data_IF_467099323353
#
_entry.id   IF_467099323353
#
_cell.length_a   1.000
_cell.length_b   1.000
_cell.length_c   1.000
_cell.angle_alpha   90.00
_cell.angle_beta   90.00
_cell.angle_gamma   90.00
#
_symmetry.space_group_name_H-M   'P 1'
#
loop_
_entity.id
_entity.type
_entity.pdbx_description
1 polymer ?
#
# COMPACT_ATOMS: atom_id res chain seq x y z
N UNK A 1 -34.72 -22.00 12.71
CA UNK A 1 -34.83 -20.74 12.54
C UNK A 1 -33.95 -19.48 12.67
N UNK A 2 -34.43 -19.17 14.02
CA UNK A 2 -33.63 -17.60 14.99
C UNK A 2 -32.26 -17.92 15.03
N UNK A 3 -31.94 -19.15 14.97
CA UNK A 3 -30.11 -19.27 15.23
C UNK A 3 -29.30 -18.64 14.14
N UNK A 4 -29.77 -19.01 13.21
CA UNK A 4 -29.14 -18.65 11.63
C UNK A 4 -28.71 -17.20 11.84
N UNK A 5 -30.31 -16.31 11.74
CA UNK A 5 -30.23 -14.90 11.26
C UNK A 5 -29.41 -13.97 12.63
N UNK A 6 -29.04 -14.50 13.97
CA UNK A 6 -28.03 -13.98 14.34
C UNK A 6 -26.50 -14.17 14.41
N UNK A 7 -26.29 -15.36 13.69
CA UNK A 7 -24.80 -15.74 13.59
C UNK A 7 -24.48 -14.59 12.04
N UNK A 8 -25.71 -14.46 11.29
CA UNK A 8 -25.73 -13.60 9.92
C UNK A 8 -25.53 -11.97 10.86
N UNK A 9 -25.88 -11.44 11.60
CA UNK A 9 -26.21 -10.36 12.07
C UNK A 9 -24.76 -9.83 13.25
N UNK A 10 -24.18 -11.21 13.40
CA UNK A 10 -23.13 -10.99 14.57
C UNK A 10 -21.70 -10.69 13.15
N UNK A 11 -21.86 -11.49 11.85
CA UNK A 11 -20.76 -11.33 10.92
C UNK A 11 -21.35 -10.04 10.28
N UNK A 12 -22.22 -9.71 9.89
CA UNK A 12 -22.32 -8.22 9.19
C UNK A 12 -21.72 -6.86 10.03
N UNK A 13 -22.44 -7.38 11.75
CA UNK A 13 -21.67 -6.02 12.11
C UNK A 13 -20.59 -5.89 12.24
N UNK A 14 -19.78 -7.03 12.25
CA UNK A 14 -17.74 -7.08 12.19
C UNK A 14 -17.47 -6.44 10.96
N UNK A 15 -18.07 -7.04 9.60
CA UNK A 15 -18.13 -6.20 8.78
C UNK A 15 -17.57 -4.69 8.31
N UNK A 16 -19.00 -4.45 8.93
CA UNK A 16 -19.39 -2.82 9.04
C UNK A 16 -18.55 -1.66 10.27
N UNK A 17 -18.30 -2.79 11.35
CA UNK A 17 -17.17 -2.08 12.17
C UNK A 17 -15.89 -2.26 11.42
N UNK A 18 -15.35 -3.24 10.73
CA UNK A 18 -13.99 -3.17 9.77
C UNK A 18 -14.13 -2.45 9.18
N UNK A 19 -15.14 -2.30 8.15
CA UNK A 19 -15.25 -0.72 7.26
C UNK A 19 -14.95 0.58 7.51
N UNK A 20 -15.41 0.67 8.61
CA UNK A 20 -15.61 1.96 9.55
C UNK A 20 -14.13 2.25 9.48
N UNK A 21 -13.71 1.39 10.41
CA UNK A 21 -12.36 1.77 11.03
C UNK A 21 -11.32 1.99 9.67
N UNK A 22 -11.59 1.46 8.69
CA UNK A 22 -10.25 1.60 7.71
C UNK A 22 -11.03 2.50 7.12
N UNK A 23 -11.90 3.02 6.80
CA UNK A 23 -12.66 4.17 6.54
C UNK A 23 -11.98 5.65 7.24
N UNK A 24 -12.39 5.62 8.28
CA UNK A 24 -11.55 6.22 9.27
C UNK A 24 -10.49 6.54 8.77
N UNK A 25 -9.65 5.30 9.55
CA UNK A 25 -7.50 5.28 8.69
C UNK A 25 -7.51 6.17 7.62
N UNK A 26 -8.39 6.51 6.37
CA UNK A 26 -8.57 6.87 5.53
C UNK A 26 -8.51 8.74 5.43
N UNK A 27 -9.38 8.69 6.75
CA UNK A 27 -9.58 10.30 6.53
C UNK A 27 -8.20 10.90 7.64
N UNK A 28 -8.25 9.83 8.62
CA UNK A 28 -7.32 10.44 9.58
C UNK A 28 -5.36 10.73 8.51
N UNK A 29 -5.55 10.02 7.52
CA UNK A 29 -3.98 9.74 6.66
C UNK A 29 -4.23 10.72 6.15
N UNK A 30 -5.33 10.95 5.49
CA UNK A 30 -5.82 12.94 4.17
C UNK A 30 -5.25 14.01 5.31
N UNK A 31 -5.98 13.53 6.50
CA UNK A 31 -5.67 15.13 7.66
C UNK A 31 -4.25 15.29 7.94
N UNK A 32 -3.28 13.68 8.04
CA UNK A 32 -1.93 14.03 8.76
C UNK A 32 -1.58 14.34 7.29
N UNK A 33 -1.90 13.94 6.00
CA UNK A 33 -1.14 14.21 4.69
C UNK A 33 -0.59 15.83 4.53
N UNK A 34 -2.35 16.71 4.83
CA UNK A 34 -2.45 18.17 4.35
C UNK A 34 -1.87 18.63 5.93
N UNK A 35 -1.77 18.73 6.91
CA UNK A 35 -1.33 19.00 8.10
C UNK A 35 0.79 18.92 7.48
N UNK A 36 1.51 17.51 7.09
CA UNK A 36 2.49 17.72 7.36
C UNK A 36 3.10 18.44 5.63
N UNK A 37 1.84 18.51 4.19
CA UNK A 37 2.05 19.13 3.02
C UNK A 37 2.23 20.71 3.51
N UNK A 38 1.33 21.06 4.03
CA UNK A 38 1.42 22.83 4.44
C UNK A 38 2.79 23.39 4.90
N UNK A 39 3.39 22.99 5.45
CA UNK A 39 4.50 23.38 6.33
C UNK A 39 5.34 23.03 5.10
N UNK A 40 5.95 21.91 4.83
CA UNK A 40 6.70 21.48 3.50
C UNK A 40 6.75 21.96 2.34
N UNK A 41 5.47 22.64 1.68
CA UNK A 41 4.63 23.80 0.94
C UNK A 41 5.53 25.00 0.79
N UNK A 42 5.13 25.03 2.15
CA UNK A 42 6.07 26.87 2.64
C UNK A 42 7.42 26.72 2.85
N UNK A 43 8.30 25.81 3.48
CA UNK A 43 9.63 25.52 3.31
C UNK A 43 10.45 24.99 1.68
N UNK A 44 9.53 24.94 1.09
CA UNK A 44 10.57 24.12 0.26
C UNK A 44 9.86 25.32 -1.17
N UNK A 45 8.80 26.14 -0.81
CA UNK A 45 8.40 26.78 -2.50
C UNK A 45 9.20 27.64 -2.64
N UNK A 46 10.40 28.47 -1.93
CA UNK A 46 11.88 29.34 -2.22
C UNK A 46 12.74 28.50 -3.08
N UNK A 47 12.91 27.20 -3.37
CA UNK A 47 13.47 26.53 -4.18
C UNK A 47 12.83 25.83 -5.07
N UNK A 48 13.41 25.40 -6.31
CA UNK A 48 12.95 24.59 -7.49
C UNK A 48 12.45 23.06 -6.93
N UNK A 49 12.79 23.32 -5.58
CA UNK A 49 12.35 21.46 -4.79
C UNK A 49 10.87 21.08 -5.01
N UNK A 50 9.92 22.07 -5.21
CA UNK A 50 8.79 21.25 -5.60
C UNK A 50 8.26 20.70 -6.92
N UNK A 51 9.11 21.49 -7.74
CA UNK A 51 8.65 20.42 -9.01
C UNK A 51 10.36 19.45 -8.85
N UNK A 52 10.89 19.35 -8.58
CA UNK A 52 11.75 18.18 -8.22
C UNK A 52 11.14 17.06 -6.96
N UNK A 53 10.43 17.37 -6.53
CA UNK A 53 9.59 16.45 -5.39
C UNK A 53 8.47 15.58 -5.77
N UNK A 54 7.80 16.65 -6.80
CA UNK A 54 6.71 15.93 -7.88
C UNK A 54 6.74 15.48 -8.48
N UNK A 55 8.19 15.55 -9.42
CA UNK A 55 8.89 14.67 -10.63
C UNK A 55 8.79 13.59 -10.00
N UNK A 56 10.25 13.37 -8.93
CA UNK A 56 10.67 12.24 -8.41
C UNK A 56 9.29 11.21 -7.50
N UNK A 57 8.03 11.78 -7.10
CA UNK A 57 6.72 11.56 -6.76
C UNK A 57 5.89 10.78 -8.05
N UNK A 58 5.78 11.51 -8.86
CA UNK A 58 5.14 10.81 -10.46
C UNK A 58 5.61 9.44 -10.58
N UNK A 59 7.31 9.44 -11.02
CA UNK A 59 7.98 7.95 -11.74
C UNK A 59 7.32 7.19 -10.12
N UNK A 60 7.45 7.45 -8.47
CA UNK A 60 7.17 6.27 -7.96
C UNK A 60 5.70 5.83 -7.46
N UNK A 61 5.12 7.12 -8.26
CA UNK A 61 3.69 6.51 -8.13
C UNK A 61 3.37 5.31 -9.20
N UNK A 62 3.40 5.60 -10.25
CA UNK A 62 3.71 4.99 -11.56
C UNK A 62 4.39 3.44 -11.18
N UNK A 63 5.59 3.68 -10.46
CA UNK A 63 6.06 1.99 -10.59
C UNK A 63 5.37 1.46 -9.30
N UNK A 64 4.76 1.96 -8.30
CA UNK A 64 3.88 1.62 -7.14
C UNK A 64 2.75 1.20 -7.10
N UNK A 65 2.30 1.73 -8.34
CA UNK A 65 1.05 1.43 -8.85
C UNK A 65 1.13 -0.16 -9.50
N UNK A 66 2.03 0.28 -10.57
CA UNK A 66 2.34 -0.90 -11.29
C UNK A 66 2.88 -2.02 -10.23
N UNK A 67 3.24 -2.30 -9.33
CA UNK A 67 3.67 -2.95 -8.32
C UNK A 67 2.47 -3.44 -7.45
N UNK A 68 1.86 -2.43 -7.38
CA UNK A 68 0.38 -2.85 -6.12
C UNK A 68 -0.63 -3.21 -6.37
N UNK A 69 -0.93 -2.38 -7.98
CA UNK A 69 -2.44 -2.89 -8.40
C UNK A 69 -3.23 -3.99 -8.44
N UNK A 70 -3.91 -3.98 -8.16
CA UNK A 70 -5.01 -5.62 -7.61
C UNK A 70 -4.57 -6.37 -7.09
N UNK A 71 -3.23 -6.75 -7.06
CA UNK A 71 -2.85 -8.07 -6.45
C UNK A 71 -3.18 -8.19 -4.69
N UNK A 72 -3.28 -7.08 -3.57
CA UNK A 72 -3.96 -7.38 -2.36
C UNK A 72 -5.17 -7.19 -2.64
N UNK A 73 -6.03 -7.63 -3.59
CA UNK A 73 -7.44 -7.74 -4.11
C UNK A 73 -7.85 -9.39 -4.19
N UNK A 74 -6.54 -9.47 -5.07
CA UNK A 74 -6.70 -10.56 -5.87
C UNK A 74 -5.91 -11.62 -4.50
N UNK A 75 -5.36 -11.46 -3.86
CA UNK A 75 -4.73 -12.04 -2.45
C UNK A 75 -6.10 -11.94 -1.47
N UNK A 76 -6.59 -11.29 -0.88
CA UNK A 76 -7.48 -11.05 -0.34
C UNK A 76 -8.82 -12.11 -0.60
N UNK A 77 -9.08 -12.27 -1.76
CA UNK A 77 -10.22 -12.92 -2.91
C UNK A 77 -9.96 -14.54 -2.59
N UNK A 78 -8.69 -14.66 -2.62
CA UNK A 78 -8.07 -16.28 -2.73
C UNK A 78 -8.40 -16.53 -1.41
N UNK A 79 -7.38 -15.65 -0.15
CA UNK A 79 -7.65 -16.14 0.99
C UNK A 79 -8.89 -16.44 1.59
N UNK A 80 -10.02 -15.48 1.55
CA UNK A 80 -11.43 -15.49 2.28
C UNK A 80 -11.86 -16.93 1.27
N UNK A 81 -11.66 -17.14 0.15
CA UNK A 81 -12.36 -18.43 -0.34
C UNK A 81 -11.82 -19.84 0.56
N UNK A 82 -10.67 -19.46 0.72
CA UNK A 82 -10.01 -20.57 1.10
C UNK A 82 -9.99 -21.11 2.63
N UNK A 83 -10.25 -19.71 3.58
CA UNK A 83 -10.87 -20.05 4.58
C UNK A 83 -12.53 -20.05 4.84
N UNK A 84 -13.20 -19.64 3.99
CA UNK A 84 -14.57 -20.06 3.48
C UNK A 84 -15.00 -21.37 3.81
N UNK A 85 -14.22 -22.22 3.08
CA UNK A 85 -14.01 -23.96 3.15
C UNK A 85 -13.29 -24.36 4.47
N UNK A 86 -12.61 -23.61 5.34
CA UNK A 86 -11.85 -24.13 6.26
C UNK A 86 -10.49 -24.75 6.25
N UNK A 87 -10.34 -24.34 4.81
CA UNK A 87 -8.62 -24.87 4.63
C UNK A 87 -7.35 -23.51 4.73
N UNK A 88 -7.62 -23.52 6.52
CA UNK A 88 -6.10 -22.75 6.62
C UNK A 88 -4.73 -23.00 6.32
N UNK A 89 -4.81 -24.20 5.98
CA UNK A 89 -3.19 -24.74 5.28
C UNK A 89 -2.92 -23.76 3.75
N UNK A 90 -4.56 -24.20 3.09
CA UNK A 90 -4.31 -23.46 1.70
C UNK A 90 -4.06 -21.59 1.91
N UNK A 91 -4.95 -21.14 2.83
CA UNK A 91 -5.00 -19.72 2.85
C UNK A 91 -2.96 -19.08 3.45
N UNK A 92 -2.61 -19.83 3.76
CA UNK A 92 -1.18 -20.02 4.33
C UNK A 92 -0.30 -20.22 3.03
N UNK A 93 -0.25 -21.27 2.23
CA UNK A 93 0.21 -21.01 1.04
C UNK A 93 0.01 -20.15 0.54
N UNK A 94 -0.84 -19.86 0.09
CA UNK A 94 -1.50 -18.71 -0.91
C UNK A 94 -0.69 -17.59 -0.42
N UNK A 95 -0.93 -16.83 0.77
CA UNK A 95 0.46 -15.82 1.37
C UNK A 95 1.50 -16.15 1.17
N UNK A 96 2.13 -17.50 1.07
CA UNK A 96 4.00 -17.67 1.19
C UNK A 96 3.66 -17.26 -0.52
N UNK A 97 2.97 -17.71 -1.52
CA UNK A 97 3.65 -17.24 -3.20
C UNK A 97 3.39 -15.70 -3.26
N UNK A 98 2.11 -15.44 -2.25
CA UNK A 98 1.76 -13.90 -2.62
C UNK A 98 2.94 -13.09 -2.21
N UNK A 99 3.55 -13.36 -0.83
CA UNK A 99 4.58 -13.25 -0.34
C UNK A 99 6.06 -12.98 -1.07
N UNK A 100 6.27 -13.68 -2.01
CA UNK A 100 7.27 -14.00 -2.64
C UNK A 100 7.34 -13.71 -4.34
N UNK A 101 5.53 -13.31 -4.61
CA UNK A 101 5.74 -12.54 -5.93
C UNK A 101 5.96 -11.19 -5.61
N UNK A 102 4.93 -10.82 -4.62
CA UNK A 102 5.38 -9.20 -4.10
C UNK A 102 7.18 -8.72 -3.65
N UNK A 103 7.80 -9.59 -3.22
CA UNK A 103 9.22 -9.47 -3.25
C UNK A 103 10.19 -9.53 -4.64
N UNK A 104 9.61 -10.60 -5.13
CA UNK A 104 10.38 -10.16 -6.43
C UNK A 104 9.54 -9.01 -7.46
N UNK A 105 8.28 -8.47 -6.68
CA UNK A 105 8.00 -7.36 -7.79
C UNK A 105 8.58 -6.04 -7.16
N UNK A 106 8.54 -6.19 -5.63
CA UNK A 106 8.97 -4.65 -5.33
C UNK A 106 10.88 -4.85 -5.38
N UNK A 107 11.13 -5.82 -5.44
CA UNK A 107 12.73 -5.51 -5.34
C UNK A 107 13.27 -4.97 -6.76
N UNK A 108 12.50 -5.33 -8.39
CA UNK A 108 12.36 -5.48 -9.63
C UNK A 108 12.09 -3.94 -9.67
N UNK A 109 10.96 -3.38 -8.65
CA UNK A 109 10.33 -2.38 -9.15
C UNK A 109 11.66 -0.80 -8.30
N UNK A 110 12.23 -1.61 -6.96
CA UNK A 110 13.65 -0.93 -6.26
C UNK A 110 14.31 -0.63 -7.21
N UNK A 111 14.97 -1.72 -7.89
CA UNK A 111 16.04 -1.74 -8.74
C UNK A 111 15.97 -1.05 -10.04
N UNK A 112 14.60 -1.41 -10.85
CA UNK A 112 14.46 -0.16 -11.65
C UNK A 112 14.40 1.19 -11.42
N UNK A 113 14.05 1.48 -10.63
CA UNK A 113 14.10 3.10 -9.45
C UNK A 113 15.01 4.11 -9.31
N UNK A 114 16.10 2.57 -8.70
CA UNK A 114 17.15 3.04 -8.33
C UNK A 114 18.50 3.24 -9.31
N UNK A 115 18.50 2.21 -10.26
CA UNK A 115 19.63 2.40 -11.31
C UNK A 115 18.79 3.23 -12.29
N UNK A 116 18.01 3.13 -12.80
CA UNK A 116 17.19 4.05 -13.46
C UNK A 116 16.66 5.38 -13.26
N UNK A 117 17.13 5.81 -11.73
CA UNK A 117 17.13 7.16 -11.72
C UNK A 117 17.69 8.48 -12.46
N UNK A 118 18.43 8.12 -12.93
CA UNK A 118 19.12 9.23 -13.67
C UNK A 118 18.57 9.54 -15.49
N UNK A 119 18.15 8.05 -15.71
CA UNK A 119 17.47 8.10 -17.04
C UNK A 119 16.19 8.62 -16.99
N UNK A 120 15.13 8.59 -15.90
CA UNK A 120 13.94 9.16 -15.56
C UNK A 120 13.93 10.44 -15.09
N UNK A 121 14.90 10.84 -14.44
CA UNK A 121 15.14 12.34 -13.84
C UNK A 121 15.65 12.72 -15.16
N UNK A 122 16.46 12.55 -16.52
CA UNK A 122 16.82 13.22 -17.83
C UNK A 122 15.65 13.22 -18.37
N UNK A 123 14.58 12.46 -18.75
CA UNK A 123 13.33 12.42 -19.53
C UNK A 123 12.53 13.45 -18.74
N UNK A 124 12.34 13.14 -17.50
CA UNK A 124 11.52 14.47 -16.42
C UNK A 124 12.15 16.11 -16.72
N UNK A 125 13.43 16.20 -17.68
CA UNK A 125 13.99 17.45 -17.14
C UNK A 125 14.41 18.32 -15.89
N UNK A 126 14.71 17.04 -15.10
CA UNK A 126 14.60 17.54 -13.57
C UNK A 126 15.97 16.81 -12.97
N UNK A 127 17.23 16.85 -13.93
CA UNK A 127 18.10 16.20 -13.32
C UNK A 127 18.71 15.93 -11.89
N UNK A 128 18.19 17.21 -10.90
CA UNK A 128 18.10 17.48 -9.27
C UNK A 128 17.23 16.23 -8.65
N UNK A 129 16.50 15.60 -9.56
CA UNK A 129 15.48 14.90 -9.20
C UNK A 129 15.79 13.14 -8.70
N UNK A 130 17.11 13.01 -9.77
CA UNK A 130 18.10 11.63 -9.22
C UNK A 130 18.07 11.20 -8.11
N UNK A 131 18.69 12.38 -6.88
CA UNK A 131 18.84 11.82 -5.39
C UNK A 131 17.49 12.04 -5.04
N UNK A 132 16.51 12.09 -4.96
CA UNK A 132 15.25 12.06 -4.30
C UNK A 132 14.51 10.53 -4.98
N UNK A 133 15.04 10.49 -6.19
CA UNK A 133 14.35 9.26 -6.92
C UNK A 133 14.98 7.83 -5.86
N UNK A 134 16.74 8.15 -5.67
CA UNK A 134 17.49 7.08 -5.11
C UNK A 134 16.72 7.07 -3.71
N UNK A 135 16.52 8.03 -3.00
CA UNK A 135 15.99 7.96 -2.07
C UNK A 135 14.86 7.27 -1.41
N UNK A 136 13.96 7.61 -2.70
CA UNK A 136 12.36 6.99 -2.46
C UNK A 136 12.56 5.12 -2.75
N UNK A 137 13.16 5.05 -3.64
CA UNK A 137 13.58 3.79 -3.89
C UNK A 137 13.49 2.17 -3.10
N UNK A 138 13.74 2.35 -2.05
CA UNK A 138 13.81 1.41 -0.72
C UNK A 138 12.72 1.38 -0.51
N UNK A 139 11.78 2.59 -0.43
CA UNK A 139 10.32 2.52 -0.06
C UNK A 139 9.19 1.87 -0.55
N UNK A 140 9.21 2.00 -2.00
CA UNK A 140 8.63 1.27 -3.00
C UNK A 140 8.85 -0.49 -2.67
N UNK A 141 9.75 -1.12 -1.95
CA UNK A 141 9.96 -2.47 -1.29
C UNK A 141 8.83 -2.44 -0.49
N UNK A 142 9.08 -1.77 0.60
CA UNK A 142 8.54 -2.00 1.91
C UNK A 142 7.13 -1.85 1.60
N UNK A 143 6.66 -1.18 1.01
CA UNK A 143 5.43 -0.86 0.51
C UNK A 143 4.97 -2.17 -0.08
N UNK A 144 5.47 -2.26 -1.00
CA UNK A 144 4.89 -4.34 -1.62
C UNK A 144 4.80 -4.99 -0.86
N UNK A 145 5.68 -5.63 -0.24
CA UNK A 145 5.49 -6.34 1.26
C UNK A 145 4.45 -6.34 2.28
N UNK A 146 4.05 -4.79 2.16
CA UNK A 146 2.74 -4.41 3.38
C UNK A 146 1.75 -4.93 2.25
N UNK A 147 1.97 -4.68 1.21
CA UNK A 147 0.62 -5.00 0.33
C UNK A 147 0.12 -6.20 0.40
N UNK A 148 1.02 -7.16 0.51
CA UNK A 148 1.39 -8.78 0.42
C UNK A 148 0.52 -9.19 1.95
N UNK A 149 1.42 -8.66 3.05
CA UNK A 149 0.16 -8.77 4.02
C UNK A 149 -1.01 -8.13 4.35
N UNK A 150 -1.23 -7.19 3.87
CA UNK A 150 -2.37 -6.02 3.63
C UNK A 150 -3.63 -7.45 3.59
N UNK A 151 -3.48 -7.85 1.94
CA UNK A 151 -4.42 -9.02 1.51
C UNK A 151 -4.40 -9.94 1.79
N UNK A 152 -3.87 -10.30 2.74
CA UNK A 152 -3.90 -11.73 3.58
C UNK A 152 -4.82 -11.74 4.76
N UNK A 153 -4.26 -10.31 5.64
CA UNK A 153 -5.42 -9.54 6.99
C UNK A 153 -6.39 -9.87 6.39
N UNK A 154 -7.13 -8.64 5.37
CA UNK A 154 -8.08 -8.43 4.79
C UNK A 154 -9.11 -10.28 4.25
N UNK A 155 -8.52 -10.77 3.62
CA UNK A 155 -8.95 -11.82 3.32
C UNK A 155 -9.38 -12.86 4.56
N UNK A 156 -9.04 -12.31 5.73
CA UNK A 156 -8.94 -13.46 7.05
C UNK A 156 -9.89 -12.48 8.00
N UNK A 157 -10.85 -11.32 7.27
CA UNK A 157 -11.34 -10.17 7.86
C UNK A 157 -11.19 -9.74 8.95
N UNK A 158 -10.07 -9.56 9.01
CA UNK A 158 -8.93 -9.01 9.95
C UNK A 158 -8.27 -7.77 9.55
N UNK A 159 -9.73 -6.61 9.58
CA UNK A 159 -8.99 -5.11 9.50
C UNK A 159 -8.28 -3.99 9.91
N UNK A 160 -7.91 -4.67 11.11
CA UNK A 160 -7.28 -3.60 12.13
C UNK A 160 -5.77 -3.54 11.99
N UNK A 161 -5.15 -4.13 11.57
CA UNK A 161 -3.30 -4.36 10.69
C UNK A 161 -3.54 -3.53 9.85
N UNK A 162 -4.40 -3.46 8.72
CA UNK A 162 -4.48 -2.56 7.85
C UNK A 162 -4.72 -1.35 7.77
N UNK A 163 -5.49 -0.89 8.75
CA UNK A 163 -5.66 0.37 8.95
C UNK A 163 -4.79 0.82 10.00
N UNK A 164 -4.05 0.38 11.06
CA UNK A 164 -2.89 0.26 11.73
C UNK A 164 -1.79 0.97 10.93
N UNK A 165 -1.22 -0.13 9.78
CA UNK A 165 -0.26 0.47 8.74
C UNK A 165 -0.35 1.66 7.69
N UNK A 166 -1.77 1.74 7.24
CA UNK A 166 -2.26 2.79 6.50
C UNK A 166 -1.92 4.48 7.60
N UNK A 167 -1.93 4.18 8.51
CA UNK A 167 -1.60 5.27 9.77
C UNK A 167 -0.06 5.10 9.33
N UNK A 168 0.48 4.23 10.08
CA UNK A 168 1.95 4.79 10.13
C UNK A 168 2.97 4.87 8.61
N UNK A 169 2.57 4.18 7.23
CA UNK A 169 2.94 4.96 6.75
C UNK A 169 2.47 6.49 5.84
N UNK A 170 1.36 6.75 6.42
CA UNK A 170 1.07 8.58 6.16
C UNK A 170 1.73 9.28 6.96
N UNK A 171 3.25 9.19 6.96
CA UNK A 171 4.13 10.19 7.15
C UNK A 171 5.13 10.30 6.03
#
# INVERSE_FOLDING_TARGET
MARNLKENGMGTQTFLWGAAIVAFSHILVKVIGAVFKIPLDRFILHTEGMGIYNASYTIYNWLYMLSTAGLPVAISKMVSEACAVGNIKEASRIFRIAKALMFCLGLGGTLILFFGAELFANLLSAPSAKLSMMALAPSLFFTAMMSAYRGYTQGMKNMLPTAASEIVESR
#
